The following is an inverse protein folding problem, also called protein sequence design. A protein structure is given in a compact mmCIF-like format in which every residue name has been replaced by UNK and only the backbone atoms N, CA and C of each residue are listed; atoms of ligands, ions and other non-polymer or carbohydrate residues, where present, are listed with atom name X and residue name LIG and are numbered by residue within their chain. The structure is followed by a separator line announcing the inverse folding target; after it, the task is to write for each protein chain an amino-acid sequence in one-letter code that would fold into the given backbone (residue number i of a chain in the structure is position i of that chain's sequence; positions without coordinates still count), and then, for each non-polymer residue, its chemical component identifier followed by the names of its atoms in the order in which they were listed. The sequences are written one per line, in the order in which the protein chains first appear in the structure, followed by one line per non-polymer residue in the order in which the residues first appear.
data_IF_719645908476
#
_entry.id   IF_719645908476
#
_cell.length_a   1.000
_cell.length_b   1.000
_cell.length_c   1.000
_cell.angle_alpha   90.00
_cell.angle_beta   90.00
_cell.angle_gamma   90.00
#
_symmetry.space_group_name_H-M   'P 1'
#
loop_
_entity.id
_entity.type
_entity.pdbx_description
1 polymer ?
#
# COMPACT_ATOMS: atom_id res chain seq x y z
N UNK A 1 24.19 -16.30 -16.80
CA UNK A 1 23.83 -15.32 -16.28
C UNK A 1 22.97 -15.26 -16.30
N UNK A 2 21.84 -15.80 -17.83
CA UNK A 2 20.55 -15.44 -18.16
C UNK A 2 19.33 -15.97 -16.78
N UNK A 3 20.28 -17.34 -16.60
CA UNK A 3 19.67 -18.56 -15.78
C UNK A 3 19.05 -17.96 -14.74
N UNK A 4 20.16 -17.23 -13.73
CA UNK A 4 20.37 -16.57 -12.72
C UNK A 4 19.12 -15.81 -12.49
N UNK A 5 18.85 -14.91 -13.66
CA UNK A 5 17.88 -13.77 -13.58
C UNK A 5 16.63 -14.49 -13.99
N UNK A 6 16.60 -15.29 -14.55
CA UNK A 6 15.08 -16.06 -14.48
C UNK A 6 14.38 -16.89 -13.47
N UNK A 7 15.69 -17.37 -12.91
CA UNK A 7 15.35 -17.85 -11.42
C UNK A 7 14.79 -16.87 -10.66
N UNK A 8 15.36 -15.74 -10.10
CA UNK A 8 15.01 -14.54 -9.41
C UNK A 8 13.75 -13.97 -9.71
N UNK A 9 13.78 -14.32 -10.68
CA UNK A 9 12.23 -12.97 -11.66
C UNK A 9 11.23 -13.95 -11.02
N UNK A 10 11.47 -15.08 -11.21
CA UNK A 10 9.77 -16.31 -10.66
C UNK A 10 9.76 -16.15 -9.55
N UNK A 11 11.05 -16.44 -8.40
CA UNK A 11 10.74 -16.38 -6.86
C UNK A 11 9.89 -14.85 -6.54
N UNK A 12 10.52 -13.60 -7.46
CA UNK A 12 9.83 -12.68 -6.95
C UNK A 12 7.85 -12.65 -7.37
N UNK A 13 7.92 -12.91 -8.79
CA UNK A 13 6.20 -13.35 -9.01
C UNK A 13 5.66 -13.85 -8.16
N UNK A 14 6.43 -15.25 -7.32
CA UNK A 14 5.68 -16.35 -6.48
C UNK A 14 5.48 -15.51 -5.49
N UNK A 15 6.58 -14.66 -4.79
CA UNK A 15 6.42 -14.06 -3.64
C UNK A 15 5.61 -12.71 -3.25
N UNK A 16 5.07 -11.94 -4.69
CA UNK A 16 4.15 -11.24 -4.79
C UNK A 16 3.23 -11.57 -4.66
N UNK A 17 2.74 -12.55 -4.97
CA UNK A 17 1.53 -13.38 -6.03
C UNK A 17 0.99 -13.36 -4.26
N UNK A 18 1.77 -13.75 -3.44
CA UNK A 18 1.75 -15.22 -2.12
C UNK A 18 1.26 -13.68 -0.82
N UNK A 19 2.03 -12.70 -0.92
CA UNK A 19 2.01 -12.23 0.29
C UNK A 19 0.78 -10.76 -0.12
N UNK A 20 0.36 -10.81 -1.06
CA UNK A 20 -1.11 -9.88 -1.45
C UNK A 20 -2.65 -10.65 -1.56
N UNK A 21 -2.20 -11.27 -1.78
CA UNK A 21 -4.00 -12.01 -1.95
C UNK A 21 -4.94 -10.73 -3.15
N UNK A 22 -4.77 -9.90 -3.03
CA UNK A 22 -5.29 -8.76 -4.63
C UNK A 22 -4.85 -8.57 -5.72
N UNK A 23 -5.26 -9.63 -6.50
CA UNK A 23 -4.71 -9.95 -8.03
C UNK A 23 -5.44 -8.87 -9.01
N UNK A 24 -5.26 -7.56 -8.54
CA UNK A 24 -5.93 -6.29 -9.31
C UNK A 24 -4.88 -5.47 -9.78
N UNK A 25 -4.34 -6.06 -10.81
CA UNK A 25 -3.28 -5.81 -11.80
C UNK A 25 -3.17 -7.25 -12.46
N UNK A 26 -1.86 -6.54 -13.88
CA UNK A 26 -1.56 -7.67 -14.57
C UNK A 26 -0.40 -8.40 -13.67
N UNK A 27 -0.54 -9.88 -13.14
CA UNK A 27 0.81 -10.61 -12.89
C UNK A 27 2.08 -9.86 -13.56
N UNK A 28 2.95 -10.03 -13.65
CA UNK A 28 4.53 -9.58 -13.80
C UNK A 28 5.18 -10.86 -14.22
N UNK A 29 5.26 -10.79 -16.11
CA UNK A 29 5.75 -12.41 -16.53
C UNK A 29 6.73 -11.58 -17.21
N UNK A 30 7.69 -12.47 -17.76
CA UNK A 30 8.75 -12.25 -18.32
C UNK A 30 8.42 -11.49 -19.77
N UNK A 31 7.43 -11.96 -20.29
CA UNK A 31 6.92 -11.09 -21.50
C UNK A 31 5.78 -9.63 -21.21
N UNK A 32 5.67 -9.50 -20.04
CA UNK A 32 4.89 -8.33 -20.00
C UNK A 32 5.43 -7.46 -18.72
N UNK A 33 6.81 -7.53 -18.30
CA UNK A 33 7.26 -6.90 -17.18
C UNK A 33 8.07 -5.69 -17.57
N UNK A 34 8.34 -4.54 -17.07
CA UNK A 34 9.16 -3.97 -17.42
C UNK A 34 10.66 -4.01 -16.75
N UNK A 35 11.60 -4.49 -17.46
CA UNK A 35 13.19 -4.51 -16.85
C UNK A 35 13.68 -3.54 -17.09
N UNK A 36 14.55 -3.03 -16.33
CA UNK A 36 15.29 -1.54 -16.50
C UNK A 36 16.48 -2.68 -16.94
N UNK A 37 17.49 -2.00 -17.89
CA UNK A 37 19.16 -2.89 -17.95
C UNK A 37 19.83 -2.11 -17.00
N UNK A 38 21.42 -2.30 -16.84
CA UNK A 38 22.37 -1.15 -16.09
C UNK A 38 22.59 0.22 -16.68
N UNK A 39 21.86 0.38 -17.56
CA UNK A 39 21.77 1.66 -18.28
C UNK A 39 20.37 2.36 -18.18
N UNK A 40 19.91 1.74 -17.63
CA UNK A 40 17.99 2.93 -17.20
C UNK A 40 17.67 2.36 -18.78
N UNK A 41 17.96 1.50 -19.46
CA UNK A 41 17.37 1.18 -20.64
C UNK A 41 15.85 -0.20 -20.33
N UNK A 42 14.72 0.42 -21.43
CA UNK A 42 13.64 -1.11 -20.73
C UNK A 42 14.24 -1.88 -21.98
N UNK A 43 14.06 -3.06 -21.34
CA UNK A 43 14.10 -4.39 -22.59
C UNK A 43 12.95 -4.87 -23.12
N UNK A 44 11.85 -4.22 -23.05
CA UNK A 44 10.53 -4.46 -23.84
C UNK A 44 9.86 -3.02 -24.43
N UNK A 45 9.20 -3.04 -25.83
CA UNK A 45 8.68 -1.92 -26.12
C UNK A 45 7.68 -1.39 -24.95
N UNK A 46 7.50 0.03 -24.90
CA UNK A 46 6.82 0.18 -23.78
C UNK A 46 5.30 0.25 -24.26
N UNK A 47 4.91 -0.19 -25.16
CA UNK A 47 3.46 -0.53 -25.60
C UNK A 47 2.80 -1.59 -24.81
N UNK A 48 3.54 -2.75 -25.00
CA UNK A 48 3.19 -4.14 -24.08
C UNK A 48 3.02 -4.30 -22.74
N UNK A 49 3.73 -3.15 -22.28
CA UNK A 49 4.32 -3.16 -20.61
C UNK A 49 3.26 -3.13 -20.06
N UNK A 50 2.51 -4.26 -19.24
CA UNK A 50 1.37 -3.99 -18.25
C UNK A 50 1.81 -4.28 -17.00
N UNK A 51 3.00 -4.72 -16.73
CA UNK A 51 3.77 -4.62 -15.48
C UNK A 51 4.59 -3.73 -15.27
N UNK A 52 5.12 -3.19 -14.37
CA UNK A 52 6.80 -2.60 -13.77
C UNK A 52 7.50 -3.21 -12.70
N UNK A 53 8.16 -3.58 -12.52
CA UNK A 53 9.15 -4.11 -11.78
C UNK A 53 10.56 -3.66 -11.89
N UNK A 54 10.99 -2.83 -10.65
CA UNK A 54 11.91 -2.10 -10.44
C UNK A 54 12.70 -2.16 -9.25
N UNK A 55 12.35 -3.33 -8.60
CA UNK A 55 12.89 -3.78 -7.38
C UNK A 55 14.40 -4.07 -7.46
N UNK A 56 14.51 -4.82 -8.68
CA UNK A 56 15.88 -4.97 -8.89
C UNK A 56 16.97 -4.16 -8.87
N UNK A 57 16.51 -2.81 -9.24
CA UNK A 57 17.54 -1.78 -8.83
C UNK A 57 17.80 -1.20 -7.89
N UNK A 58 18.00 -2.24 -6.75
CA UNK A 58 19.13 -1.99 -5.54
C UNK A 58 18.64 -0.46 -4.82
N UNK A 59 20.15 0.25 -4.91
CA UNK A 59 20.25 1.15 -4.63
C UNK A 59 19.44 2.81 -4.58
N UNK A 60 18.98 2.25 -5.51
CA UNK A 60 18.14 3.68 -5.95
C UNK A 60 17.13 4.47 -5.90
N UNK A 61 17.39 5.64 -5.42
CA UNK A 61 16.46 6.18 -4.47
C UNK A 61 15.21 6.63 -5.26
N UNK A 62 15.18 6.90 -6.50
CA UNK A 62 14.28 7.00 -6.97
C UNK A 62 13.34 6.36 -8.48
N UNK A 63 12.51 6.41 -8.85
CA UNK A 63 11.78 6.06 -9.70
C UNK A 63 12.19 6.70 -10.74
N UNK A 64 12.73 6.36 -12.09
CA UNK A 64 12.74 6.74 -13.17
C UNK A 64 12.08 7.98 -13.64
N UNK A 65 12.11 9.18 -14.05
CA UNK A 65 10.96 9.57 -14.72
C UNK A 65 10.90 10.40 -16.34
N UNK A 66 11.89 9.65 -17.33
CA UNK A 66 11.98 9.63 -18.43
C UNK A 66 11.44 8.79 -19.29
N UNK A 67 10.41 8.28 -19.01
CA UNK A 67 9.30 7.60 -19.35
C UNK A 67 7.69 7.53 -19.31
N UNK A 68 7.09 6.78 -20.44
CA UNK A 68 5.48 6.89 -20.30
C UNK A 68 5.19 5.43 -20.27
N UNK A 69 4.73 4.68 -19.34
CA UNK A 69 4.03 3.37 -19.75
C UNK A 69 2.90 3.27 -19.31
N UNK A 70 2.09 3.72 -20.58
CA UNK A 70 0.56 4.29 -20.35
C UNK A 70 -0.42 2.98 -20.01
N UNK A 71 0.27 1.66 -20.35
CA UNK A 71 -0.49 0.35 -19.97
C UNK A 71 -0.14 0.22 -19.06
N UNK A 72 0.47 0.29 -18.00
CA UNK A 72 0.91 -0.40 -16.78
C UNK A 72 -0.36 -0.27 -15.79
N UNK A 73 -0.52 -1.58 -15.13
CA UNK A 73 -1.53 -1.78 -13.96
C UNK A 73 -1.11 -2.22 -12.98
N UNK A 74 0.09 -2.06 -12.83
CA UNK A 74 0.90 -3.08 -12.11
C UNK A 74 2.14 -1.97 -11.87
N UNK A 75 3.11 -2.33 -10.38
CA UNK A 75 4.02 -1.57 -10.44
C UNK A 75 4.90 -2.24 -8.87
N UNK A 76 5.55 -2.55 -9.33
CA UNK A 76 6.73 -2.84 -7.98
C UNK A 76 7.90 -2.19 -7.71
N UNK A 77 7.77 -1.74 -6.40
CA UNK A 77 8.91 -0.73 -6.43
C UNK A 77 9.40 -0.69 -4.33
N UNK A 78 8.99 -1.91 -3.94
CA UNK A 78 9.54 -2.32 -2.82
C UNK A 78 11.01 -2.39 -2.94
N UNK A 79 11.72 -2.67 -1.30
CA UNK A 79 12.77 -2.48 -0.98
C UNK A 79 14.08 -1.79 -1.90
N UNK A 80 13.42 -0.18 -2.14
CA UNK A 80 14.22 0.56 -3.06
C UNK A 80 14.71 1.73 -2.14
N UNK A 81 14.60 1.63 -0.77
CA UNK A 81 15.31 3.07 0.07
C UNK A 81 14.45 4.26 -0.42
N UNK A 82 13.19 4.35 -1.00
CA UNK A 82 12.60 5.28 -1.31
C UNK A 82 12.48 6.26 -0.35
N UNK A 83 12.23 7.36 -0.41
CA UNK A 83 12.18 8.39 0.69
C UNK A 83 10.93 9.29 0.54
N UNK A 84 10.34 9.17 -0.59
CA UNK A 84 9.65 10.08 -1.43
C UNK A 84 8.94 9.05 -2.34
N UNK A 85 7.37 9.50 -2.51
CA UNK A 85 6.82 9.17 -3.72
C UNK A 85 6.90 10.07 -5.02
N UNK A 86 6.88 9.84 -6.32
CA UNK A 86 7.25 11.03 -7.45
C UNK A 86 5.71 11.08 -7.46
N UNK A 87 6.02 13.09 -7.61
CA UNK A 87 4.38 13.45 -7.75
C UNK A 87 3.97 13.05 -8.98
N UNK A 88 5.25 12.54 -9.87
CA UNK A 88 4.44 12.39 -11.52
C UNK A 88 3.95 11.17 -11.61
N UNK A 89 3.69 10.38 -10.71
CA UNK A 89 3.92 8.31 -10.97
C UNK A 89 2.66 8.76 -11.78
N UNK A 90 1.20 9.38 -11.58
CA UNK A 90 0.39 9.22 -12.56
C UNK A 90 0.27 9.71 -13.73
N UNK A 91 1.27 10.46 -13.62
CA UNK A 91 1.56 11.04 -15.25
C UNK A 91 2.29 10.06 -16.36
N UNK A 92 3.42 9.19 -15.33
CA UNK A 92 4.31 8.50 -15.88
C UNK A 92 3.33 6.98 -16.20
N UNK A 93 2.37 6.63 -15.71
CA UNK A 93 1.46 5.17 -15.25
C UNK A 93 0.03 5.64 -15.48
N UNK A 94 -0.55 6.31 -16.06
CA UNK A 94 -2.26 6.67 -15.18
C UNK A 94 -3.25 5.47 -15.78
N UNK A 95 -2.72 4.44 -15.38
CA UNK A 95 -3.48 2.79 -15.69
C UNK A 95 -3.16 2.28 -14.58
N UNK A 96 -2.44 2.68 -13.40
CA UNK A 96 -2.00 1.72 -12.20
C UNK A 96 -2.92 1.40 -11.53
N UNK A 97 -3.25 -0.24 -11.16
CA UNK A 97 -4.47 -0.40 -10.53
C UNK A 97 -4.00 -1.25 -8.93
N UNK A 98 -2.49 -1.60 -9.29
CA UNK A 98 -1.62 -2.35 -7.94
C UNK A 98 -0.46 -1.19 -8.10
N UNK A 99 0.13 -0.56 -6.60
CA UNK A 99 1.23 -0.23 -6.48
C UNK A 99 1.78 -0.99 -5.34
N UNK A 100 3.02 -1.63 -5.32
CA UNK A 100 3.70 -1.86 -4.05
C UNK A 100 4.55 -0.77 -3.75
N UNK A 101 4.86 0.21 -2.54
CA UNK A 101 6.06 0.56 -1.81
C UNK A 101 6.32 -0.15 -0.86
N UNK A 102 6.19 -1.21 -0.92
CA UNK A 102 6.78 -1.91 0.74
C UNK A 102 8.15 -1.87 1.24
N UNK A 103 8.67 -1.80 2.44
CA UNK A 103 9.91 -1.90 2.73
C UNK A 103 10.80 -0.62 2.29
N UNK A 104 10.47 0.35 2.32
CA UNK A 104 10.89 1.57 2.10
C UNK A 104 11.28 2.46 3.17
N UNK A 105 11.82 4.05 2.83
CA UNK A 105 12.12 4.72 3.80
C UNK A 105 10.86 5.39 3.83
N UNK A 106 9.85 5.60 2.93
CA UNK A 106 8.59 6.96 3.20
C UNK A 106 8.30 7.24 4.52
N UNK A 107 8.42 8.46 4.38
CA UNK A 107 8.07 9.67 5.46
C UNK A 107 6.48 10.19 5.36
N UNK A 108 6.40 10.49 4.27
CA UNK A 108 5.39 11.64 3.84
C UNK A 108 4.55 11.03 2.77
N UNK A 109 3.33 10.83 2.55
CA UNK A 109 2.44 10.78 1.39
C UNK A 109 1.91 11.82 0.41
N UNK A 110 2.59 12.83 -0.02
CA UNK A 110 1.57 13.76 -0.74
C UNK A 110 0.15 13.40 -0.82
N UNK A 111 -0.90 14.12 -0.36
CA UNK A 111 -2.47 14.02 -0.29
C UNK A 111 -2.34 13.40 -1.68
N UNK A 112 -2.13 14.18 -3.18
CA UNK A 112 -2.84 14.35 -4.22
C UNK A 112 -1.94 13.61 -4.74
N UNK A 113 -1.02 12.77 -4.23
CA UNK A 113 -0.01 11.51 -5.23
C UNK A 113 -0.92 10.40 -5.96
N UNK A 114 -2.12 10.46 -5.86
CA UNK A 114 -2.97 8.87 -6.33
C UNK A 114 -4.12 9.52 -6.70
N UNK A 115 -4.50 10.74 -6.89
CA UNK A 115 -5.76 11.36 -6.93
C UNK A 115 -6.25 11.26 -8.30
N UNK A 116 -5.21 11.04 -9.31
CA UNK A 116 -5.52 11.07 -10.63
C UNK A 116 -5.73 9.61 -10.93
N UNK A 117 -5.50 8.74 -10.43
CA UNK A 117 -5.02 7.49 -10.89
C UNK A 117 -6.62 6.76 -10.63
N UNK A 118 -7.65 6.84 -11.32
CA UNK A 118 -8.98 6.48 -10.97
C UNK A 118 -9.17 4.92 -11.03
N UNK A 119 -8.47 4.04 -11.37
CA UNK A 119 -8.10 2.79 -11.60
C UNK A 119 -7.43 1.82 -10.22
N UNK A 120 -6.96 3.06 -9.38
CA UNK A 120 -5.94 2.23 -8.56
C UNK A 120 -6.79 1.67 -7.45
N UNK A 121 -6.53 0.33 -7.13
CA UNK A 121 -7.21 -0.12 -6.08
C UNK A 121 -6.39 -0.99 -4.67
N UNK A 122 -5.09 -1.31 -4.71
CA UNK A 122 -4.24 -1.46 -3.87
C UNK A 122 -3.30 -0.56 -3.76
N UNK A 123 -3.16 -0.43 -2.94
CA UNK A 123 -1.58 0.30 -2.42
C UNK A 123 -1.16 -0.06 -1.09
N UNK A 124 0.20 -0.77 -1.51
CA UNK A 124 0.99 -1.32 -0.12
C UNK A 124 1.94 -0.73 -0.02
N UNK A 125 2.23 -0.06 1.84
CA UNK A 125 3.07 0.59 2.27
C UNK A 125 3.45 0.45 3.60
N UNK A 126 3.65 -1.15 3.58
CA UNK A 126 3.91 -1.49 4.39
C UNK A 126 5.81 -1.55 4.60
N UNK A 127 6.01 -1.69 6.13
CA UNK A 127 7.40 -1.72 6.00
C UNK A 127 8.28 -0.57 5.88
N UNK A 128 7.36 0.89 6.28
CA UNK A 128 7.40 2.12 6.26
C UNK A 128 7.94 3.24 7.30
N UNK A 129 8.23 4.59 7.12
CA UNK A 129 7.90 5.36 8.23
C UNK A 129 6.69 6.26 7.97
N UNK A 130 5.55 5.83 7.53
CA UNK A 130 4.47 6.96 7.09
C UNK A 130 3.94 7.58 8.58
N UNK A 131 4.40 8.86 8.03
CA UNK A 131 3.96 9.87 9.22
C UNK A 131 1.79 10.02 8.49
N UNK A 132 0.92 10.45 9.99
CA UNK A 132 0.03 11.02 9.66
C UNK A 132 0.03 12.25 9.90
N UNK A 133 -0.51 13.03 9.15
CA UNK A 133 -0.88 14.16 9.03
C UNK A 133 -1.48 14.92 10.38
N UNK A 134 -1.66 15.91 10.93
CA UNK A 134 -2.19 16.52 12.05
C UNK A 134 -3.65 17.38 11.48
N UNK A 135 -3.60 17.36 10.64
CA UNK A 135 -4.86 18.39 10.10
C UNK A 135 -5.13 17.93 8.81
N UNK A 136 -4.45 17.07 7.77
CA UNK A 136 -5.23 16.69 6.46
C UNK A 136 -4.92 15.46 6.51
N UNK A 137 -6.02 15.09 5.27
CA UNK A 137 -6.11 13.41 4.69
C UNK A 137 -4.40 12.90 4.96
N UNK A 138 -4.75 11.64 4.62
CA UNK A 138 -3.41 10.76 4.70
C UNK A 138 -3.17 10.74 3.35
N UNK A 139 -3.87 10.86 2.63
CA UNK A 139 -4.23 10.64 0.82
C UNK A 139 -5.64 10.88 0.10
N UNK A 140 -5.37 11.10 -1.17
CA UNK A 140 -7.09 11.08 -2.11
C UNK A 140 -6.88 10.15 -2.48
N UNK A 141 -7.84 8.88 -2.72
CA UNK A 141 -8.16 8.08 -3.63
C UNK A 141 -9.44 7.64 -3.79
N UNK A 142 -10.35 7.80 -4.55
CA UNK A 142 -11.82 7.49 -5.20
C UNK A 142 -11.86 6.30 -5.35
N UNK A 143 -10.71 5.93 -5.81
CA UNK A 143 -10.63 3.97 -6.49
C UNK A 143 -10.03 3.28 -5.34
N UNK A 144 -9.74 3.46 -4.18
CA UNK A 144 -8.61 2.46 -3.01
C UNK A 144 -9.86 1.83 -2.43
N UNK A 145 -9.40 0.35 -2.67
CA UNK A 145 -9.92 -0.99 -2.14
C UNK A 145 -9.17 -1.40 -1.19
N UNK A 146 -7.69 -1.55 -1.26
CA UNK A 146 -6.87 -2.29 -0.11
C UNK A 146 -5.71 -1.30 -0.24
N UNK A 147 -5.67 -0.81 1.25
CA UNK A 147 -4.64 -0.39 1.60
C UNK A 147 -3.44 -0.77 2.86
N UNK A 148 -2.13 -1.10 2.92
CA UNK A 148 -1.76 -1.46 3.77
C UNK A 148 -0.68 -0.38 4.47
N UNK A 149 -0.86 -0.48 5.91
CA UNK A 149 -0.03 0.55 6.55
C UNK A 149 0.93 -0.09 7.41
N UNK A 150 0.81 -1.43 7.65
CA UNK A 150 1.53 -2.40 8.09
C UNK A 150 3.23 -1.84 9.03
N UNK A 151 2.98 -2.18 9.87
CA UNK A 151 4.75 -1.69 10.85
C UNK A 151 5.01 -0.18 9.94
N UNK A 152 4.04 0.57 9.93
CA UNK A 152 4.79 2.09 9.93
C UNK A 152 4.97 2.60 11.24
N UNK A 153 5.51 2.11 12.49
CA UNK A 153 5.38 2.82 13.63
C UNK A 153 4.24 3.74 14.19
N UNK A 154 3.19 4.02 13.55
CA UNK A 154 1.79 4.89 13.55
C UNK A 154 1.70 4.84 15.09
N UNK A 155 1.39 5.76 15.66
CA UNK A 155 0.70 6.06 17.01
C UNK A 155 -0.16 6.47 17.26
N UNK A 156 -1.02 7.38 16.24
CA UNK A 156 -2.11 8.20 16.61
C UNK A 156 -2.64 8.19 15.24
N UNK A 157 -3.24 8.08 15.50
CA UNK A 157 -4.92 8.28 13.99
C UNK A 157 -5.72 9.54 14.81
N UNK A 158 -5.94 10.19 13.30
CA UNK A 158 -6.86 11.29 13.76
C UNK A 158 -8.31 11.25 13.08
N UNK A 159 -9.43 11.91 13.44
CA UNK A 159 -10.95 11.85 12.61
C UNK A 159 -10.54 11.72 11.39
N UNK A 160 -9.94 12.78 10.78
CA UNK A 160 -10.04 12.80 8.95
C UNK A 160 -8.72 12.09 8.41
N UNK A 161 -8.28 10.91 8.89
CA UNK A 161 -7.21 10.45 8.06
C UNK A 161 -7.65 9.66 7.07
N UNK A 162 -8.24 9.01 7.13
CA UNK A 162 -8.83 8.49 6.21
C UNK A 162 -10.04 8.91 5.19
N UNK A 163 -10.57 10.11 5.77
CA UNK A 163 -11.78 10.91 5.20
C UNK A 163 -11.86 10.77 3.29
N UNK A 164 -10.85 11.16 2.65
CA UNK A 164 -10.84 10.71 1.18
C UNK A 164 -11.00 9.46 0.58
N UNK A 165 -11.01 8.09 1.51
CA UNK A 165 -10.95 6.92 1.34
C UNK A 165 -12.00 6.04 1.27
N UNK A 166 -13.09 6.86 0.96
CA UNK A 166 -14.94 6.21 0.82
C UNK A 166 -15.08 4.86 0.38
N UNK A 167 -13.64 4.37 -0.63
CA UNK A 167 -14.47 2.75 -1.26
C UNK A 167 -13.77 1.96 -0.50
N UNK A 168 -12.61 2.39 0.27
CA UNK A 168 -11.86 1.22 0.89
C UNK A 168 -12.73 0.33 1.42
N UNK A 169 -12.22 -0.88 0.79
CA UNK A 169 -12.95 -2.40 1.78
C UNK A 169 -11.65 -3.09 2.72
N UNK A 170 -10.45 -3.10 2.42
CA UNK A 170 -9.29 -3.45 3.49
C UNK A 170 -9.02 -2.58 3.79
N UNK A 171 -8.22 -2.10 4.96
CA UNK A 171 -7.23 -1.62 5.97
C UNK A 171 -6.27 -2.59 6.57
N UNK A 172 -4.90 -2.46 6.28
CA UNK A 172 -4.13 -3.33 8.03
C UNK A 172 -3.37 -2.18 8.09
N UNK A 173 -2.98 -1.90 9.22
CA UNK A 173 -2.85 -0.79 10.15
C UNK A 173 -2.52 -2.02 11.42
N UNK A 174 -1.92 -3.36 11.26
CA UNK A 174 -1.11 -4.40 11.95
C UNK A 174 0.47 -3.48 12.62
N UNK A 175 0.76 -4.16 13.75
CA UNK A 175 2.35 -3.98 13.68
C UNK A 175 2.91 -2.44 13.99
N UNK A 176 1.52 -1.80 14.28
CA UNK A 176 2.43 -0.46 14.50
C UNK A 176 1.95 -0.12 16.26
N UNK A 177 2.17 0.75 16.42
CA UNK A 177 2.18 1.30 18.00
C UNK A 177 1.14 2.11 18.53
N UNK A 178 -0.41 2.01 18.16
CA UNK A 178 -1.33 2.46 18.24
C UNK A 178 -1.73 2.17 19.66
N UNK A 179 -2.16 3.44 20.30
CA UNK A 179 -2.38 3.05 22.34
C UNK A 179 -4.05 3.08 22.13
N UNK A 180 -4.87 4.16 21.57
CA UNK A 180 -6.16 4.39 21.84
C UNK A 180 -6.59 5.18 20.17
N UNK A 181 -8.04 4.50 19.84
CA UNK A 181 -8.90 5.06 18.53
C UNK A 181 -9.21 5.57 18.86
N UNK A 182 -9.61 6.68 18.10
CA UNK A 182 -10.27 7.51 18.09
C UNK A 182 -11.53 7.26 17.63
N UNK A 183 -13.23 7.69 18.31
CA UNK A 183 -14.25 7.05 17.92
C UNK A 183 -14.79 7.54 16.33
N UNK A 184 -14.14 8.26 16.18
CA UNK A 184 -14.63 8.60 14.28
C UNK A 184 -13.40 8.54 13.31
N UNK A 185 -12.70 7.71 13.53
CA UNK A 185 -11.66 7.61 12.93
C UNK A 185 -11.66 6.92 11.30
N UNK A 186 -12.81 5.49 11.40
CA UNK A 186 -13.36 4.84 10.82
C UNK A 186 -14.63 5.15 10.39
N UNK A 187 -15.60 6.56 11.20
CA UNK A 187 -16.45 6.77 10.10
C UNK A 187 -16.79 6.94 8.86
N UNK A 188 -16.00 7.43 8.31
CA UNK A 188 -15.65 7.69 6.59
C UNK A 188 -15.68 6.72 5.44
N UNK A 189 -14.90 5.07 6.12
CA UNK A 189 -14.61 4.01 5.87
C UNK A 189 -16.38 3.08 5.63
N UNK A 190 -17.52 3.39 4.67
CA UNK A 190 -18.57 3.29 4.89
C UNK A 190 -18.64 1.08 4.47
N UNK A 191 -17.67 1.40 3.50
CA UNK A 191 -17.45 -0.41 2.62
C UNK A 191 -16.42 -1.26 3.03
N UNK A 192 -15.98 -0.65 4.41
CA UNK A 192 -14.86 -1.34 5.50
C UNK A 192 -15.63 -2.70 5.59
N UNK A 193 -14.58 -3.95 5.43
CA UNK A 193 -14.80 -5.33 5.21
C UNK A 193 -14.19 -6.20 6.61
N UNK A 194 -13.11 -5.44 5.85
CA UNK A 194 -12.13 -5.68 7.00
C UNK A 194 -10.87 -5.18 7.66
N UNK A 195 -10.86 -4.82 8.84
CA UNK A 195 -10.11 -4.13 9.33
C UNK A 195 -9.10 -4.55 10.75
N UNK A 196 -7.37 -4.90 9.97
CA UNK A 196 -6.70 -5.32 10.71
C UNK A 196 -6.00 -4.50 11.71
N UNK A 197 -5.90 -4.74 12.69
CA UNK A 197 -5.44 -3.95 13.81
C UNK A 197 -4.31 -4.79 15.11
N UNK A 198 -3.93 -6.00 14.66
CA UNK A 198 -3.61 -6.61 15.80
C UNK A 198 -2.24 -6.08 16.04
N UNK A 199 -1.23 -6.91 17.33
CA UNK A 199 -0.11 -6.13 17.66
C UNK A 199 0.38 -5.06 17.17
N UNK A 200 -0.92 -3.71 18.00
CA UNK A 200 -0.57 -2.40 18.22
C UNK A 200 -0.07 -2.43 20.08
N UNK A 201 -0.85 -1.07 20.23
CA UNK A 201 -0.85 -1.03 21.85
C UNK A 201 -2.15 -0.63 22.71
N UNK A 202 -3.11 -1.34 21.93
CA UNK A 202 -4.42 -0.69 22.49
C UNK A 202 -4.72 -1.87 23.81
N UNK A 203 -4.93 -0.93 25.12
CA UNK A 203 -5.51 -1.34 26.04
C UNK A 203 -6.65 -2.03 26.37
N UNK A 204 -7.53 -1.03 25.09
CA UNK A 204 -9.09 -0.80 25.65
C UNK A 204 -9.98 -1.35 23.88
N UNK A 205 -10.28 -2.43 23.85
CA UNK A 205 -10.75 -2.73 22.95
C UNK A 205 -11.75 -1.97 22.21
N UNK A 206 -11.57 -0.71 21.23
CA UNK A 206 -12.29 0.21 21.08
C UNK A 206 -13.89 0.20 20.60
N UNK A 207 -14.93 0.84 21.20
CA UNK A 207 -16.10 0.89 20.89
C UNK A 207 -16.82 0.90 19.80
N UNK A 208 -15.21 1.68 19.04
CA UNK A 208 -15.92 1.98 17.35
C UNK A 208 -15.52 0.43 16.69
N UNK A 209 -15.34 -0.35 17.09
CA UNK A 209 -15.59 -1.77 16.75
C UNK A 209 -17.18 -2.05 16.02
N UNK A 210 -18.03 -1.67 16.73
CA UNK A 210 -19.38 -1.78 17.28
C UNK A 210 -20.29 -0.44 16.37
N UNK A 211 -19.31 0.68 15.81
CA UNK A 211 -19.47 1.77 14.85
C UNK A 211 -18.96 1.54 13.50
N UNK A 212 -18.06 1.05 13.50
CA UNK A 212 -18.24 0.23 12.22
C UNK A 212 -19.29 -0.96 11.95
N UNK A 213 -19.41 -0.55 10.75
CA UNK A 213 -20.69 -1.37 10.21
C UNK A 213 -20.06 -2.68 9.18
N UNK A 214 -20.47 -3.55 10.01
CA UNK A 214 -20.09 -4.83 9.77
C UNK A 214 -18.84 -5.21 9.20
N UNK A 215 -17.91 -4.89 9.93
CA UNK A 215 -16.30 -5.28 9.57
C UNK A 215 -16.12 -6.37 10.16
N UNK A 216 -14.90 -7.18 9.41
CA UNK A 216 -14.25 -8.22 10.55
C UNK A 216 -13.16 -7.34 11.17
N UNK A 217 -13.07 -7.14 12.19
CA UNK A 217 -12.00 -6.31 12.79
C UNK A 217 -11.04 -8.06 13.65
N UNK A 218 -9.87 -7.22 13.45
CA UNK A 218 -8.56 -8.51 14.04
C UNK A 218 -7.66 -7.58 14.63
N UNK A 219 -7.88 -7.78 15.67
CA UNK A 219 -7.22 -7.30 17.02
C UNK A 219 -6.42 -8.21 18.05
N UNK A 220 -5.47 -9.50 17.48
CA UNK A 220 -5.03 -10.51 18.04
C UNK A 220 -3.26 -9.47 18.15
N UNK A 221 -2.92 -10.23 19.41
CA UNK A 221 -1.39 -9.43 20.25
C UNK A 221 -1.45 -7.95 20.49
N UNK A 222 -2.86 -6.93 20.87
CA UNK A 222 -2.92 -6.13 21.55
C UNK A 222 -2.63 -6.86 23.38
N UNK A 223 -2.34 -5.80 23.88
CA UNK A 223 -2.65 -5.65 25.46
C UNK A 223 -3.62 -5.58 26.17
N UNK A 224 -4.53 -5.94 25.58
CA UNK A 224 -5.97 -5.41 26.25
C UNK A 224 -5.90 -5.92 28.16
N UNK A 225 -6.67 -4.91 28.87
CA UNK A 225 -6.50 -5.41 29.86
C UNK A 225 -8.04 -5.94 30.15
N UNK A 226 -8.01 -7.32 30.64
CA UNK A 226 -9.26 -8.06 30.91
C UNK A 226 -10.13 -8.08 30.75
N UNK A 227 -11.62 -8.91 30.69
CA UNK A 227 -13.04 -8.74 30.72
C UNK A 227 -13.82 -7.50 29.52
N UNK A 228 -13.00 -6.84 28.54
CA UNK A 228 -13.41 -6.50 27.76
C UNK A 228 -13.97 -7.28 26.32
N UNK A 229 -14.93 -8.95 26.97
CA UNK A 229 -15.29 -9.49 25.91
C UNK A 229 -16.12 -8.16 25.24
N UNK A 230 -16.34 -7.78 23.83
CA UNK A 230 -17.18 -7.26 23.23
C UNK A 230 -17.91 -8.83 22.90
N UNK A 231 -19.51 -9.06 23.76
CA UNK A 231 -19.94 -10.28 23.30
C UNK A 231 -21.20 -9.03 22.13
N UNK A 232 -21.27 -9.96 21.09
CA UNK A 232 -22.01 -9.29 20.20
C UNK A 232 -23.66 -9.45 20.74
#
# INVERSE_FOLDING_TARGET
MWSVFLFCFVLKTIYHQTLGGFTNGAPCTIRNTALLDTRDSWLLPKDDLQCVDITSLGRRKNIPQNFEIIKATTLYADHMHLRRIPDSISTLMPKLKLIDFSSNNLRRISKDSFSSLIDLHTLLLEDNHVFIPKKTPLLNSRSLKALSLSNNKIRRLKPKTFKELKGLTVLYLDRNWLIRLHPKVFKPLKYLKYLHLGNNRLKVLPHIVLEVPKAIVIVKGNPFNGTEVIKR
#
